data_IF_925360715252
#
_entry.id   IF_925360715252
#
_cell.length_a   1.000
_cell.length_b   1.000
_cell.length_c   1.000
_cell.angle_alpha   90.00
_cell.angle_beta   90.00
_cell.angle_gamma   90.00
#
_symmetry.space_group_name_H-M   'P 1'
#
loop_
_entity.id
_entity.type
_entity.pdbx_description
1 polymer ?
#
# COMPACT_ATOMS: atom_id res chain seq x y z
N UNK A 1 -83.34 -79.78 14.03
CA UNK A 1 -84.04 -79.58 15.37
C UNK A 1 -83.20 -79.84 16.48
N UNK A 2 -82.95 -79.10 17.64
CA UNK A 2 -82.43 -78.05 18.08
C UNK A 2 -81.03 -77.93 18.92
N UNK A 3 -80.24 -76.80 19.56
CA UNK A 3 -79.65 -76.29 20.42
C UNK A 3 -78.90 -76.99 21.25
N UNK A 4 -77.65 -76.69 21.93
CA UNK A 4 -76.71 -75.22 22.41
C UNK A 4 -76.66 -75.77 23.59
N UNK A 5 -74.88 -74.92 23.72
CA UNK A 5 -74.28 -74.33 24.95
C UNK A 5 -72.79 -74.07 24.21
N UNK A 6 -72.44 -72.98 24.11
CA UNK A 6 -71.33 -72.20 25.35
C UNK A 6 -70.23 -73.24 25.74
N UNK A 7 -69.13 -72.00 25.67
CA UNK A 7 -68.44 -70.95 27.13
C UNK A 7 -67.04 -70.63 25.79
N UNK A 8 -67.21 -69.05 25.76
CA UNK A 8 -65.76 -68.38 25.85
C UNK A 8 -64.29 -69.01 25.63
N UNK A 9 -63.54 -68.13 25.06
CA UNK A 9 -61.96 -67.81 25.57
C UNK A 9 -61.49 -67.40 24.15
N UNK A 10 -61.09 -65.93 23.94
CA UNK A 10 -60.18 -64.87 24.84
C UNK A 10 -58.82 -65.72 24.09
N UNK A 11 -57.83 -65.63 23.30
CA UNK A 11 -57.16 -64.02 23.53
C UNK A 11 -56.61 -63.42 22.32
N UNK A 12 -56.46 -62.25 21.48
CA UNK A 12 -55.20 -61.75 21.06
C UNK A 12 -54.03 -62.08 19.95
N UNK A 13 -54.10 -62.20 18.99
CA UNK A 13 -53.52 -60.82 17.81
C UNK A 13 -52.52 -60.30 18.39
N UNK A 14 -51.96 -60.49 17.11
CA UNK A 14 -50.54 -59.99 16.58
C UNK A 14 -49.90 -58.45 16.96
N UNK A 15 -48.65 -58.84 17.05
CA UNK A 15 -48.04 -57.17 17.00
C UNK A 15 -46.29 -57.72 17.17
N UNK A 16 -45.47 -57.36 16.47
CA UNK A 16 -45.03 -55.97 15.91
C UNK A 16 -43.68 -56.01 15.35
N UNK A 17 -43.34 -55.77 14.17
CA UNK A 17 -42.06 -55.34 13.71
C UNK A 17 -41.64 -54.39 14.15
N UNK A 18 -40.39 -54.56 15.36
CA UNK A 18 -39.82 -53.89 15.59
C UNK A 18 -38.62 -52.83 14.90
N UNK A 19 -39.07 -51.68 14.03
CA UNK A 19 -38.35 -50.65 13.19
C UNK A 19 -38.12 -49.78 14.26
N UNK A 20 -36.46 -49.39 14.38
CA UNK A 20 -35.94 -48.73 15.08
C UNK A 20 -36.03 -47.40 14.50
N UNK A 21 -36.73 -46.73 14.09
CA UNK A 21 -36.81 -45.26 14.19
C UNK A 21 -35.46 -44.54 14.81
N UNK A 22 -34.72 -43.98 14.18
CA UNK A 22 -33.61 -43.25 15.26
C UNK A 22 -34.69 -41.63 15.14
N UNK A 23 -35.10 -41.89 16.40
CA UNK A 23 -35.37 -40.24 16.82
C UNK A 23 -34.97 -39.47 17.12
N UNK A 24 -34.02 -38.36 15.89
CA UNK A 24 -33.46 -37.22 15.78
C UNK A 24 -34.51 -36.46 17.06
N UNK A 25 -32.95 -36.19 18.41
CA UNK A 25 -33.65 -35.63 19.19
C UNK A 25 -34.10 -33.63 18.58
N UNK A 26 -34.74 -33.49 19.13
CA UNK A 26 -35.31 -31.83 19.07
C UNK A 26 -34.55 -31.17 19.82
N UNK A 27 -34.06 -29.92 19.58
CA UNK A 27 -33.13 -29.11 20.57
C UNK A 27 -34.10 -28.86 21.47
N UNK A 28 -33.69 -28.55 22.74
CA UNK A 28 -33.89 -28.09 23.82
C UNK A 28 -34.78 -26.79 23.70
N UNK A 29 -35.91 -26.59 24.06
CA UNK A 29 -36.80 -25.05 23.44
C UNK A 29 -36.41 -24.59 25.60
N UNK A 30 -35.77 -23.22 25.24
CA UNK A 30 -35.09 -23.02 26.96
C UNK A 30 -34.05 -22.71 26.76
N UNK A 31 -33.36 -21.83 25.43
CA UNK A 31 -32.09 -20.97 26.18
C UNK A 31 -32.33 -19.44 25.29
N UNK A 32 -32.39 -18.59 25.31
CA UNK A 32 -32.65 -17.17 24.39
C UNK A 32 -31.48 -16.50 25.12
N UNK A 33 -30.44 -17.35 24.50
CA UNK A 33 -28.61 -16.50 24.36
C UNK A 33 -28.54 -16.81 23.00
N UNK A 34 -28.34 -15.23 22.66
CA UNK A 34 -27.77 -15.56 21.32
C UNK A 34 -26.76 -16.47 20.91
N UNK A 35 -26.91 -17.20 19.56
CA UNK A 35 -26.22 -18.06 19.16
C UNK A 35 -24.69 -17.42 19.01
N UNK A 36 -23.51 -18.14 19.70
CA UNK A 36 -22.29 -17.22 19.48
C UNK A 36 -21.51 -17.56 18.03
N UNK A 37 -22.44 -18.47 17.26
CA UNK A 37 -22.23 -18.54 15.87
C UNK A 37 -23.58 -17.98 15.10
N UNK A 38 -23.38 -17.29 13.87
CA UNK A 38 -23.81 -16.58 12.99
C UNK A 38 -23.62 -17.11 11.43
N UNK A 39 -24.83 -17.43 11.03
CA UNK A 39 -24.93 -17.67 9.21
C UNK A 39 -25.43 -16.26 8.40
N UNK A 40 -24.70 -16.10 7.23
CA UNK A 40 -25.03 -14.87 6.75
C UNK A 40 -25.19 -15.31 5.60
N UNK A 41 -26.53 -15.51 4.83
CA UNK A 41 -26.68 -16.07 3.38
C UNK A 41 -26.26 -14.47 2.60
N UNK A 42 -25.62 -14.55 1.90
CA UNK A 42 -24.90 -13.36 1.00
C UNK A 42 -25.19 -13.89 -0.52
N UNK A 43 -25.95 -12.96 -1.08
CA UNK A 43 -26.31 -13.34 -2.17
C UNK A 43 -26.68 -15.05 -2.65
N UNK A 44 -27.40 -15.80 -1.74
CA UNK A 44 -26.90 -17.41 -1.69
C UNK A 44 -26.01 -18.33 -1.70
N UNK A 45 -24.97 -17.27 -1.17
CA UNK A 45 -23.87 -17.92 -0.13
C UNK A 45 -23.93 -17.97 0.96
N UNK A 46 -23.46 -18.96 1.84
CA UNK A 46 -23.79 -19.20 3.16
C UNK A 46 -22.50 -19.12 3.58
N UNK A 47 -22.07 -17.82 4.54
CA UNK A 47 -21.18 -17.81 5.64
C UNK A 47 -20.85 -18.17 6.84
N UNK A 48 -20.47 -18.67 7.46
CA UNK A 48 -20.30 -18.66 8.99
C UNK A 48 -19.19 -17.90 9.36
N UNK A 49 -19.49 -17.47 11.06
CA UNK A 49 -18.43 -16.79 11.35
C UNK A 49 -19.39 -16.21 12.95
N UNK A 50 -18.65 -15.47 14.00
CA UNK A 50 -19.24 -15.02 14.78
C UNK A 50 -19.76 -14.11 15.32
N UNK A 51 -20.53 -13.49 16.54
CA UNK A 51 -21.07 -12.10 16.40
C UNK A 51 -19.76 -11.08 17.00
N UNK A 52 -18.73 -11.70 17.57
CA UNK A 52 -17.47 -11.05 17.87
C UNK A 52 -17.08 -10.38 16.72
N UNK A 53 -16.80 -11.06 15.78
CA UNK A 53 -16.39 -11.04 14.45
C UNK A 53 -17.10 -10.05 13.71
N UNK A 54 -18.46 -10.04 13.81
CA UNK A 54 -19.35 -8.68 13.28
C UNK A 54 -19.59 -7.28 13.92
N UNK A 55 -19.35 -7.59 15.48
CA UNK A 55 -19.15 -6.28 15.87
C UNK A 55 -17.83 -5.74 16.36
N UNK A 56 -16.84 -5.83 15.28
CA UNK A 56 -15.52 -5.45 15.54
C UNK A 56 -16.06 -3.84 15.26
N UNK A 57 -16.53 -3.80 14.31
CA UNK A 57 -17.08 -2.22 13.43
C UNK A 57 -18.34 -1.44 14.00
N UNK A 58 -18.17 -0.89 15.40
CA UNK A 58 -19.83 -0.49 15.86
C UNK A 58 -20.30 0.03 15.22
N UNK A 59 -20.18 0.92 13.87
CA UNK A 59 -20.69 1.40 12.89
C UNK A 59 -21.66 0.65 11.75
N UNK A 60 -21.07 -0.52 11.41
CA UNK A 60 -20.85 -1.41 10.05
C UNK A 60 -22.40 -1.98 10.41
N UNK A 61 -22.99 -2.06 8.79
CA UNK A 61 -24.37 -2.51 8.78
C UNK A 61 -24.18 -4.08 9.53
N UNK A 62 -23.16 -4.50 9.61
CA UNK A 62 -22.92 -6.30 10.40
C UNK A 62 -23.02 -6.15 11.48
N UNK A 63 -22.18 -4.89 12.21
CA UNK A 63 -22.28 -4.72 13.68
C UNK A 63 -24.05 -4.74 14.40
N UNK A 64 -25.29 -4.22 13.19
CA UNK A 64 -26.11 -4.02 13.50
C UNK A 64 -27.10 -5.11 13.85
N UNK A 65 -26.59 -5.92 12.71
CA UNK A 65 -27.55 -7.12 12.60
C UNK A 65 -26.61 -7.95 13.72
N UNK A 66 -25.78 -7.79 14.28
CA UNK A 66 -25.14 -8.41 15.33
C UNK A 66 -25.93 -8.37 17.28
N UNK A 67 -25.98 -6.97 17.02
CA UNK A 67 -26.91 -6.07 18.41
C UNK A 67 -28.10 -6.63 17.92
N UNK A 68 -28.94 -7.44 17.65
CA UNK A 68 -30.17 -7.12 17.45
C UNK A 68 -31.28 -5.84 17.68
N UNK A 69 -30.85 -5.18 17.26
CA UNK A 69 -31.48 -3.45 16.84
C UNK A 69 -32.31 -4.15 15.78
N UNK A 70 -33.67 -3.94 15.91
CA UNK A 70 -34.58 -4.38 14.71
C UNK A 70 -34.59 -3.96 13.20
N UNK A 71 -33.12 -4.55 12.81
CA UNK A 71 -33.60 -4.87 11.38
C UNK A 71 -34.32 -5.96 11.26
N UNK A 72 -35.81 -5.93 10.30
CA UNK A 72 -36.31 -6.51 9.62
C UNK A 72 -35.16 -7.23 9.00
N UNK A 73 -34.53 -8.02 9.15
CA UNK A 73 -33.55 -9.03 8.41
C UNK A 73 -34.29 -10.17 8.21
N UNK A 74 -34.44 -10.22 7.17
CA UNK A 74 -35.28 -11.48 6.58
C UNK A 74 -33.82 -12.58 7.06
N UNK A 75 -34.73 -13.83 7.67
CA UNK A 75 -33.64 -14.61 8.03
C UNK A 75 -34.59 -16.25 7.13
N UNK A 76 -33.43 -16.68 6.99
CA UNK A 76 -34.17 -18.33 6.03
C UNK A 76 -34.31 -19.18 7.04
N UNK A 77 -35.00 -20.38 6.39
CA UNK A 77 -35.82 -21.68 7.33
C UNK A 77 -34.38 -21.92 8.37
N UNK A 78 -32.98 -21.68 7.95
CA UNK A 78 -31.83 -22.46 8.98
C UNK A 78 -31.40 -20.97 9.82
N UNK A 79 -31.90 -20.13 9.93
CA UNK A 79 -32.00 -18.92 10.30
C UNK A 79 -30.43 -18.26 10.11
N UNK A 80 -30.15 -17.98 9.18
CA UNK A 80 -29.36 -17.17 8.27
C UNK A 80 -29.96 -15.58 8.04
N UNK A 81 -28.86 -15.00 8.08
CA UNK A 81 -29.18 -13.79 8.01
C UNK A 81 -29.52 -13.19 6.10
N UNK A 82 -30.11 -13.69 5.42
CA UNK A 82 -30.22 -12.83 4.06
C UNK A 82 -29.80 -11.34 3.95
N UNK A 83 -28.56 -11.20 2.84
CA UNK A 83 -28.26 -10.36 2.45
C UNK A 83 -27.98 -10.45 1.25
N UNK A 84 -29.03 -9.46 0.12
CA UNK A 84 -28.80 -9.06 -1.23
C UNK A 84 -27.46 -8.09 -1.95
N UNK A 85 -26.20 -9.06 -1.91
CA UNK A 85 -25.10 -8.59 -2.69
C UNK A 85 -24.40 -9.60 -2.79
N UNK A 86 -23.37 -9.48 -3.69
CA UNK A 86 -22.95 -10.12 -3.97
C UNK A 86 -21.56 -11.10 -3.30
N UNK A 87 -22.01 -12.20 -3.03
CA UNK A 87 -20.98 -12.77 -2.00
C UNK A 87 -19.42 -13.11 -2.40
N UNK A 88 -18.80 -12.91 -4.05
CA UNK A 88 -17.54 -13.04 -4.75
C UNK A 88 -16.71 -11.93 -3.47
N UNK A 89 -17.25 -10.76 -3.66
CA UNK A 89 -16.62 -9.54 -2.54
C UNK A 89 -16.98 -9.24 -0.92
N UNK A 90 -17.38 -10.63 -0.65
CA UNK A 90 -17.59 -10.04 0.62
C UNK A 90 -16.68 -11.20 1.25
N UNK A 91 -15.96 -11.84 0.96
CA UNK A 91 -15.30 -12.60 1.52
C UNK A 91 -13.63 -11.97 1.60
N UNK A 92 -13.10 -10.83 1.33
CA UNK A 92 -12.07 -9.79 1.95
C UNK A 92 -12.99 -9.05 2.90
N UNK A 93 -14.26 -8.72 2.82
CA UNK A 93 -14.80 -8.11 4.17
C UNK A 93 -14.76 -8.70 5.28
N UNK A 94 -15.24 -10.13 5.40
CA UNK A 94 -15.31 -10.88 6.61
C UNK A 94 -13.86 -11.39 7.03
N UNK A 95 -12.50 -11.50 6.24
CA UNK A 95 -11.48 -11.60 6.56
C UNK A 95 -11.14 -10.58 6.91
N UNK A 96 -11.22 -9.25 6.33
CA UNK A 96 -10.70 -8.26 7.02
C UNK A 96 -11.31 -7.93 8.65
N UNK A 97 -13.10 -8.29 8.96
CA UNK A 97 -13.60 -7.91 10.05
C UNK A 97 -12.27 -9.57 11.20
N UNK A 98 -12.13 -10.37 10.53
CA UNK A 98 -11.20 -11.73 11.35
C UNK A 98 -10.40 -11.03 11.86
N UNK A 99 -9.37 -10.46 10.96
CA UNK A 99 -7.96 -10.21 11.70
C UNK A 99 -7.24 -9.08 11.34
N UNK A 100 -8.29 -8.04 10.74
CA UNK A 100 -7.81 -6.51 10.36
C UNK A 100 -6.84 -6.43 9.54
N UNK A 101 -6.68 -7.15 8.67
CA UNK A 101 -6.04 -7.09 7.05
C UNK A 101 -6.52 -7.14 5.85
N UNK A 102 -6.52 -6.40 5.23
CA UNK A 102 -7.01 -6.56 3.74
C UNK A 102 -6.40 -7.67 2.76
N UNK A 103 -6.91 -8.67 2.26
CA UNK A 103 -6.55 -10.23 1.48
C UNK A 103 -7.16 -9.88 0.85
N UNK A 104 -6.60 -9.66 -1.03
CA UNK A 104 -7.26 -9.95 -1.82
C UNK A 104 -6.60 -10.98 -2.71
N UNK A 105 -7.65 -11.81 -3.38
CA UNK A 105 -7.24 -12.78 -5.07
C UNK A 105 -6.55 -11.83 -6.20
N UNK A 106 -5.58 -12.33 -6.55
CA UNK A 106 -4.84 -11.47 -7.79
C UNK A 106 -5.92 -11.42 -9.11
N UNK A 107 -6.92 -11.93 -8.73
CA UNK A 107 -7.83 -12.07 -10.23
C UNK A 107 -9.15 -10.45 -9.76
N UNK A 108 -9.08 -10.65 -8.30
CA UNK A 108 -10.02 -9.73 -8.31
C UNK A 108 -10.26 -8.70 -8.19
N UNK A 109 -11.83 -7.86 -8.44
CA UNK A 109 -11.29 -6.19 -8.89
C UNK A 109 -11.38 -5.46 -7.53
N UNK A 110 -10.54 -4.44 -7.09
CA UNK A 110 -10.43 -4.05 -5.89
C UNK A 110 -12.08 -2.56 -5.71
N UNK A 111 -12.26 -2.18 -7.32
CA UNK A 111 -13.40 -1.56 -7.00
C UNK A 111 -14.56 -2.67 -6.44
N UNK A 112 -14.91 -3.93 -7.13
CA UNK A 112 -15.93 -4.54 -6.39
C UNK A 112 -16.01 -4.48 -4.71
N UNK A 113 -14.77 -4.75 -4.38
CA UNK A 113 -14.64 -4.86 -2.89
C UNK A 113 -14.93 -3.68 -2.25
N UNK A 114 -14.32 -2.37 -2.89
CA UNK A 114 -14.66 -1.06 -2.19
C UNK A 114 -16.27 -0.98 -2.06
N UNK A 115 -16.98 -1.38 -3.41
CA UNK A 115 -18.50 -0.77 -3.47
C UNK A 115 -18.97 -1.77 -2.11
N UNK A 116 -18.44 -2.82 -1.94
CA UNK A 116 -18.79 -3.78 -0.52
C UNK A 116 -18.30 -3.16 0.72
N UNK A 117 -17.53 -2.96 1.05
CA UNK A 117 -16.25 -1.88 2.04
C UNK A 117 -17.45 -0.65 2.50
N UNK A 118 -18.05 -0.13 1.23
CA UNK A 118 -18.70 0.94 1.27
C UNK A 118 -20.00 0.70 2.10
N UNK A 119 -20.95 -0.67 1.38
CA UNK A 119 -22.40 -0.78 1.55
C UNK A 119 -22.29 -1.14 3.04
N UNK A 120 -21.15 -1.79 3.70
CA UNK A 120 -21.11 -2.66 5.08
C UNK A 120 -20.59 -1.07 6.12
N UNK A 121 -20.44 -0.51 5.49
CA UNK A 121 -20.25 1.14 6.21
C UNK A 121 -18.70 0.53 6.70
N UNK A 122 -17.55 0.10 6.19
CA UNK A 122 -16.67 -0.58 6.99
C UNK A 122 -15.31 0.96 7.02
N UNK A 123 -15.22 1.69 7.69
CA UNK A 123 -14.48 3.19 7.30
C UNK A 123 -12.77 2.57 7.22
N UNK A 124 -12.53 1.86 8.13
CA UNK A 124 -10.97 1.20 8.19
C UNK A 124 -10.69 1.12 7.07
N UNK A 125 -11.22 -0.36 6.53
CA UNK A 125 -11.17 -0.65 5.23
C UNK A 125 -11.52 -0.21 4.12
N UNK A 126 -12.37 1.12 3.86
CA UNK A 126 -12.89 2.13 2.56
C UNK A 126 -11.37 3.03 2.46
N UNK A 127 -10.87 3.45 3.46
CA UNK A 127 -9.20 4.11 3.59
C UNK A 127 -8.66 3.07 3.04
N UNK A 128 -8.22 2.13 3.50
CA UNK A 128 -7.06 0.85 3.13
C UNK A 128 -7.25 0.73 1.30
N UNK A 129 -8.34 0.40 0.85
CA UNK A 129 -8.43 -0.16 -0.70
C UNK A 129 -8.41 1.66 -1.27
N UNK A 130 -8.98 2.67 -1.19
CA UNK A 130 -8.62 4.03 -1.88
C UNK A 130 -7.13 4.19 -1.77
N UNK A 131 -6.74 4.28 -0.76
CA UNK A 131 -5.00 4.29 -0.98
C UNK A 131 -4.32 3.03 -1.49
N UNK A 132 -4.50 2.37 -1.65
CA UNK A 132 -4.03 1.23 -2.50
C UNK A 132 -4.44 1.38 -4.24
N UNK A 133 -5.54 1.56 -4.26
CA UNK A 133 -5.77 2.12 -5.57
C UNK A 133 -5.28 3.14 -6.23
N UNK A 134 -5.03 4.38 -5.44
CA UNK A 134 -3.94 5.35 -6.01
C UNK A 134 -2.76 5.33 -6.07
N UNK A 135 -2.70 4.47 -4.94
CA UNK A 135 -1.16 3.96 -5.83
C UNK A 135 -0.49 3.39 -7.12
N UNK A 136 -1.54 2.22 -7.11
CA UNK A 136 -1.33 1.72 -8.74
C UNK A 136 -1.54 2.86 -9.67
N UNK A 137 -2.55 3.77 -9.59
CA UNK A 137 -2.32 4.67 -10.56
C UNK A 137 -1.33 5.86 -10.65
N UNK A 138 -0.51 5.61 -9.58
CA UNK A 138 0.97 6.20 -9.85
C UNK A 138 1.83 5.32 -10.38
N UNK A 139 1.95 4.05 -10.42
CA UNK A 139 2.91 3.20 -11.05
C UNK A 139 2.19 3.22 -12.93
N UNK A 140 0.93 3.02 -12.93
CA UNK A 140 0.21 3.45 -14.73
C UNK A 140 0.68 4.84 -15.05
N UNK A 141 0.68 5.40 -14.38
CA UNK A 141 0.66 7.06 -14.58
C UNK A 141 2.05 7.75 -14.73
N UNK A 142 3.68 6.70 -14.75
CA UNK A 142 5.03 7.64 -14.78
C UNK A 142 5.02 8.20 -15.83
N UNK A 143 4.71 9.39 -15.46
CA UNK A 143 5.73 10.58 -16.05
C UNK A 143 7.03 10.74 -16.52
N UNK A 144 6.87 10.05 -17.58
CA UNK A 144 8.86 10.12 -18.13
C UNK A 144 9.57 11.03 -17.45
N UNK A 145 10.52 10.47 -16.91
CA UNK A 145 11.57 11.05 -15.95
C UNK A 145 12.16 12.50 -16.72
N UNK A 146 12.15 13.16 -15.51
CA UNK A 146 11.91 15.37 -16.54
C UNK A 146 13.82 14.66 -16.37
N UNK A 147 14.83 15.15 -17.70
CA UNK A 147 15.63 15.40 -17.92
C UNK A 147 16.38 16.67 -17.47
N UNK A 148 17.38 17.17 -16.99
CA UNK A 148 17.95 18.29 -17.06
C UNK A 148 18.80 18.22 -17.73
N UNK A 149 19.40 19.29 -19.21
CA UNK A 149 20.39 19.08 -19.70
C UNK A 149 21.24 20.47 -19.41
N UNK A 150 22.38 20.09 -19.43
CA UNK A 150 23.46 21.04 -19.41
C UNK A 150 24.32 20.75 -20.21
N UNK A 151 25.05 22.18 -20.82
CA UNK A 151 26.36 22.61 -21.93
C UNK A 151 27.71 22.48 -21.10
N UNK A 152 28.46 22.37 -21.26
CA UNK A 152 29.91 22.50 -20.49
C UNK A 152 30.78 22.49 -21.81
N UNK A 153 31.74 24.35 -21.46
CA UNK A 153 32.60 24.14 -22.70
C UNK A 153 33.65 23.80 -22.49
N UNK A 154 34.75 23.19 -23.14
CA UNK A 154 36.29 22.68 -22.57
C UNK A 154 37.13 22.60 -23.82
N UNK A 155 38.36 22.52 -23.71
CA UNK A 155 39.06 22.69 -24.38
C UNK A 155 39.96 21.19 -25.04
N UNK A 156 40.26 20.82 -25.95
CA UNK A 156 40.31 19.79 -26.32
C UNK A 156 41.43 18.93 -25.09
N UNK A 157 42.61 19.83 -25.04
CA UNK A 157 43.71 19.38 -23.99
C UNK A 157 42.87 18.93 -22.13
N UNK A 158 41.84 19.54 -21.76
CA UNK A 158 40.72 18.89 -20.83
C UNK A 158 39.56 18.74 -20.97
N UNK A 159 39.32 17.68 -22.27
CA UNK A 159 38.06 16.89 -22.46
C UNK A 159 37.96 16.08 -21.87
N UNK A 160 39.17 15.06 -21.41
CA UNK A 160 39.15 13.88 -20.89
C UNK A 160 39.04 13.71 -19.36
N UNK A 161 39.62 14.76 -19.64
CA UNK A 161 39.25 15.31 -17.81
C UNK A 161 38.47 15.54 -17.18
N UNK A 162 37.48 16.34 -17.78
CA UNK A 162 35.73 16.76 -17.39
C UNK A 162 35.25 16.01 -18.20
N UNK A 163 35.63 15.19 -18.60
CA UNK A 163 34.28 13.63 -19.13
C UNK A 163 34.43 12.88 -17.56
N UNK A 164 35.77 12.71 -17.07
CA UNK A 164 35.88 11.58 -16.55
C UNK A 164 35.96 11.84 -14.49
N UNK A 165 35.64 13.31 -14.38
CA UNK A 165 35.47 13.63 -13.05
C UNK A 165 34.05 14.78 -13.51
N UNK A 166 33.30 13.71 -14.19
CA UNK A 166 31.84 14.63 -14.17
C UNK A 166 30.91 13.82 -13.00
N UNK A 167 30.33 14.55 -12.14
CA UNK A 167 29.58 14.47 -11.42
C UNK A 167 28.71 13.25 -11.25
N UNK A 168 28.21 12.22 -10.33
CA UNK A 168 27.80 11.23 -10.45
C UNK A 168 25.94 11.58 -10.39
N UNK A 169 25.75 10.59 -11.51
CA UNK A 169 24.41 10.91 -12.16
C UNK A 169 23.94 11.61 -13.41
N UNK A 170 24.80 12.76 -13.52
CA UNK A 170 25.61 12.87 -15.24
C UNK A 170 25.83 12.59 -16.15
N UNK A 171 24.97 12.00 -17.16
CA UNK A 171 25.16 11.27 -18.79
C UNK A 171 25.60 12.16 -19.91
N UNK A 172 26.61 11.60 -20.43
CA UNK A 172 26.95 12.55 -21.49
C UNK A 172 26.38 12.18 -22.82
N UNK A 173 25.86 13.26 -22.96
CA UNK A 173 24.92 12.97 -24.24
C UNK A 173 25.56 13.13 -25.49
N UNK A 174 26.32 14.49 -25.98
CA UNK A 174 26.84 15.07 -27.10
C UNK A 174 28.04 15.38 -27.18
N UNK A 175 29.11 15.37 -28.39
CA UNK A 175 30.25 16.30 -28.18
C UNK A 175 30.07 17.15 -29.28
N UNK A 176 30.13 18.44 -29.65
CA UNK A 176 30.21 19.46 -30.53
C UNK A 176 31.32 20.12 -30.44
N UNK A 177 32.22 19.82 -32.26
CA UNK A 177 33.42 20.56 -31.93
C UNK A 177 33.23 21.84 -32.70
N UNK A 178 33.58 22.80 -31.44
CA UNK A 178 32.83 24.34 -32.63
C UNK A 178 34.25 24.71 -33.63
N UNK A 179 35.41 24.10 -33.92
CA UNK A 179 36.58 24.49 -34.46
C UNK A 179 37.13 25.72 -33.87
N UNK A 180 38.44 25.81 -34.44
CA UNK A 180 39.44 26.74 -34.38
C UNK A 180 39.25 28.24 -34.70
N UNK A 181 38.63 29.34 -34.27
CA UNK A 181 38.40 30.49 -34.44
C UNK A 181 39.43 30.97 -35.62
N UNK A 182 39.65 30.83 -36.67
CA UNK A 182 40.46 31.29 -37.70
C UNK A 182 41.75 32.19 -36.87
N UNK A 183 42.77 31.25 -36.65
CA UNK A 183 43.85 31.89 -35.98
C UNK A 183 45.17 31.87 -36.77
N UNK A 184 45.81 32.22 -37.44
CA UNK A 184 46.74 32.62 -38.40
C UNK A 184 48.28 32.50 -37.39
N UNK A 185 48.45 31.61 -36.53
CA UNK A 185 50.28 31.21 -36.08
C UNK A 185 50.15 31.84 -34.56
N UNK A 186 49.39 30.42 -34.08
CA UNK A 186 49.60 29.81 -32.77
C UNK A 186 49.08 28.94 -31.89
N UNK A 187 49.73 27.75 -31.88
CA UNK A 187 48.88 26.80 -31.57
C UNK A 187 46.98 26.81 -31.36
N UNK A 188 46.21 26.28 -32.51
CA UNK A 188 45.23 26.27 -32.81
C UNK A 188 44.91 25.04 -31.55
N UNK A 189 44.15 25.37 -30.54
CA UNK A 189 43.39 24.76 -29.52
C UNK A 189 41.83 24.12 -30.12
N UNK A 190 41.67 23.17 -30.38
CA UNK A 190 40.09 23.20 -30.62
C UNK A 190 39.34 23.11 -29.78
N UNK A 191 38.33 23.83 -29.46
CA UNK A 191 37.06 23.86 -28.60
C UNK A 191 35.62 23.56 -28.52
N UNK A 192 35.56 22.51 -27.49
CA UNK A 192 33.95 21.82 -27.63
C UNK A 192 33.32 22.16 -26.93
N UNK A 193 31.59 21.88 -27.56
CA UNK A 193 30.99 22.13 -26.26
C UNK A 193 30.34 20.35 -26.02
N UNK A 194 29.88 20.12 -24.95
CA UNK A 194 29.56 18.82 -24.15
C UNK A 194 28.26 18.92 -23.55
N UNK A 195 27.26 18.35 -24.02
CA UNK A 195 25.87 18.17 -23.88
C UNK A 195 25.98 17.35 -22.52
N UNK A 196 25.40 17.32 -21.79
CA UNK A 196 25.31 16.42 -20.46
C UNK A 196 23.58 16.43 -19.98
N UNK A 197 23.19 15.40 -19.80
CA UNK A 197 21.88 15.07 -19.30
C UNK A 197 21.62 14.83 -17.40
N UNK A 198 21.03 15.10 -16.56
CA UNK A 198 20.24 14.17 -15.81
C UNK A 198 19.24 14.10 -15.63
N UNK A 199 18.49 12.64 -15.37
CA UNK A 199 17.03 12.08 -14.94
C UNK A 199 17.08 12.70 -13.42
N UNK A 200 15.94 13.53 -13.71
CA UNK A 200 14.95 13.81 -12.55
C UNK A 200 13.85 12.73 -12.00
N UNK A 201 14.30 12.03 -10.84
CA UNK A 201 13.24 11.44 -10.40
C UNK A 201 12.31 11.92 -9.66
N UNK A 202 11.23 13.06 -9.97
CA UNK A 202 9.94 13.08 -8.74
C UNK A 202 9.02 11.99 -8.56
N UNK A 203 9.72 11.97 -6.94
CA UNK A 203 8.66 11.37 -6.08
C UNK A 203 7.58 12.40 -5.59
N UNK A 204 6.34 11.84 -5.42
CA UNK A 204 5.13 12.72 -5.43
C UNK A 204 4.52 13.12 -4.05
N UNK A 205 5.38 12.99 -3.24
CA UNK A 205 5.14 12.58 -1.46
C UNK A 205 6.41 13.34 -1.17
N UNK A 206 5.86 15.10 -1.06
CA UNK A 206 6.51 16.27 -0.77
C UNK A 206 7.38 16.23 0.31
N UNK A 207 8.47 14.91 0.67
CA UNK A 207 9.63 15.02 1.37
C UNK A 207 10.96 15.74 0.61
N UNK A 208 10.69 17.06 0.16
CA UNK A 208 11.85 17.66 0.07
C UNK A 208 13.02 17.57 1.38
N UNK A 209 14.03 16.16 1.20
CA UNK A 209 14.33 15.85 2.00
C UNK A 209 16.15 15.21 2.21
N UNK A 210 16.31 15.00 0.95
CA UNK A 210 18.05 14.23 1.20
C UNK A 210 18.69 14.81 -0.44
N UNK A 211 18.02 15.43 -1.20
CA UNK A 211 19.02 15.85 -2.55
C UNK A 211 19.33 17.55 -1.69
N UNK A 212 18.40 18.31 -1.08
CA UNK A 212 18.98 19.58 -0.73
C UNK A 212 19.89 19.15 1.01
N UNK A 213 20.21 18.50 1.58
CA UNK A 213 21.18 17.69 2.75
C UNK A 213 22.31 17.95 2.57
N UNK A 214 22.70 17.03 0.89
CA UNK A 214 23.90 16.46 0.88
C UNK A 214 24.58 17.95 0.16
N UNK A 215 23.55 19.08 -0.90
CA UNK A 215 24.05 20.46 -1.13
C UNK A 215 24.33 21.29 -0.52
N UNK A 216 23.52 21.31 0.88
CA UNK A 216 24.17 22.47 1.44
C UNK A 216 25.42 22.35 2.70
N UNK A 217 25.20 21.03 3.25
CA UNK A 217 26.49 20.42 3.69
C UNK A 217 27.89 20.81 2.99
N UNK A 218 28.05 20.20 1.47
CA UNK A 218 28.80 20.28 0.79
C UNK A 218 29.28 22.01 0.34
N UNK A 219 28.32 22.69 0.51
CA UNK A 219 28.34 24.11 0.34
C UNK A 219 29.22 24.81 1.46
N UNK A 220 28.62 24.21 2.89
CA UNK A 220 29.24 25.38 4.13
C UNK A 220 30.34 24.34 4.19
N UNK A 221 30.71 23.24 4.45
CA UNK A 221 32.15 22.75 3.69
C UNK A 221 33.15 23.52 2.87
N UNK A 222 32.48 24.17 1.98
CA UNK A 222 33.48 24.60 1.09
C UNK A 222 33.73 26.34 1.87
N UNK A 223 32.68 26.60 2.15
CA UNK A 223 32.99 28.42 2.49
C UNK A 223 33.54 27.87 4.06
N UNK A 224 33.99 26.84 4.97
CA UNK A 224 34.69 26.85 6.10
C UNK A 224 35.97 27.00 5.42
N UNK A 225 36.30 25.56 4.59
CA UNK A 225 37.51 25.58 4.26
C UNK A 225 38.28 27.15 3.61
N UNK A 226 37.35 27.61 2.76
CA UNK A 226 37.87 29.10 1.90
C UNK A 226 37.74 29.71 3.27
N UNK A 227 37.08 30.30 4.28
CA UNK A 227 37.11 31.33 5.17
C UNK A 227 38.67 30.76 6.11
N UNK A 228 39.10 29.01 6.27
CA UNK A 228 40.42 28.85 7.02
C UNK A 228 41.93 29.09 6.31
N UNK A 229 41.08 29.30 5.17
CA UNK A 229 42.85 29.35 3.89
C UNK A 229 42.94 30.94 3.98
N UNK A 230 41.83 31.78 4.21
CA UNK A 230 41.85 33.22 4.44
C UNK A 230 42.62 33.91 5.72
N UNK A 231 42.02 32.84 6.40
CA UNK A 231 43.08 33.34 7.73
C UNK A 231 44.32 32.67 8.07
N UNK A 232 44.40 31.99 7.60
CA UNK A 232 46.04 31.34 7.29
C UNK A 232 46.84 31.89 6.72
N UNK A 233 46.53 32.78 5.30
CA UNK A 233 46.91 33.77 4.68
C UNK A 233 47.01 35.00 5.49
N UNK A 234 46.27 35.33 6.44
CA UNK A 234 46.32 36.69 6.88
C UNK A 234 47.27 36.80 8.04
N UNK A 235 47.10 35.63 8.88
CA UNK A 235 48.36 35.68 9.78
C UNK A 235 49.60 35.37 9.17
N UNK A 236 49.84 34.47 8.04
CA UNK A 236 51.03 34.49 7.17
C UNK A 236 51.63 35.91 6.92
N UNK A 237 51.14 36.77 6.49
CA UNK A 237 51.23 38.27 6.40
C UNK A 237 52.03 39.08 7.64
N UNK A 238 51.07 39.07 8.12
CA UNK A 238 51.15 39.56 9.40
C UNK A 238 52.54 38.89 10.30
N UNK A 239 52.65 37.53 10.51
CA UNK A 239 53.94 37.43 10.78
C UNK A 239 55.39 37.90 9.88
N UNK A 240 55.04 37.70 8.64
CA UNK A 240 56.16 38.52 7.82
C UNK A 240 56.45 39.65 8.04
N UNK A 241 55.81 40.64 8.13
CA UNK A 241 55.50 42.31 8.07
C UNK A 241 56.18 42.74 9.48
N UNK A 242 55.86 41.73 10.21
CA UNK A 242 56.50 41.95 11.92
C UNK A 242 57.95 41.10 11.92
N UNK A 243 58.46 40.49 10.85
CA UNK A 243 59.60 39.76 10.73
C UNK A 243 60.32 40.93 10.19
N UNK A 244 59.74 41.78 8.96
CA UNK A 244 60.00 42.76 8.37
C UNK A 244 60.76 44.05 8.86
N UNK A 245 59.68 44.47 10.29
CA UNK A 245 60.12 45.76 11.05
C UNK A 245 60.72 45.25 11.96
N UNK A 246 61.19 44.08 12.43
CA UNK A 246 62.40 43.42 13.27
C UNK A 246 63.62 43.29 12.70
N UNK A 247 63.59 43.35 11.30
CA UNK A 247 64.83 43.54 10.59
C UNK A 247 65.63 44.83 10.11
N UNK A 248 64.99 46.18 10.22
CA UNK A 248 65.18 46.80 10.21
C UNK A 248 65.48 48.10 11.34
N UNK A 249 65.87 47.63 12.15
CA UNK A 249 66.48 48.28 13.46
C UNK A 249 67.11 47.76 13.95
#
# INVERSE_FOLDING_TARGET
MPASSRLAGRMQTLGRAMRMEAREAAPPAGAGGWSKWVRLNVGGTVFLTTRQTLCREQKSFLSRLCQGEELQSDRDETGAYLIDRDPTYFGPILNFLRHGKLVLDKDMAEEGVLEEAEFYNIGPLIRIIKDRMEEKDYTVTQVPPKHVYRVLQCQEEELTQMVSTMSDGWRFEQLVSIGSSYNYGSEDQAEFLCVVSKELYSSPHGLSSESSRKTKRAEEQLEERQRQEVEVAQVQVEVEADTQQKGLL
#
